data_IF_450011311426
#
_entry.id   IF_450011311426
#
_cell.length_a   1.000
_cell.length_b   1.000
_cell.length_c   1.000
_cell.angle_alpha   90.00
_cell.angle_beta   90.00
_cell.angle_gamma   90.00
#
_symmetry.space_group_name_H-M   'P 1'
#
loop_
_entity.id
_entity.type
_entity.pdbx_description
1 polymer ?
#
# COMPACT_ATOMS: atom_id res chain seq x y z
N UNK A 1 24.55 31.51 -1.26
CA UNK A 1 24.43 30.60 0.23
C UNK A 1 24.01 29.42 0.26
N UNK A 2 23.74 28.38 0.84
CA UNK A 2 22.80 26.96 0.65
C UNK A 2 21.57 27.44 1.37
N UNK A 3 20.78 27.33 0.52
CA UNK A 3 19.27 27.87 1.83
C UNK A 3 18.82 26.32 1.78
N UNK A 4 19.18 25.42 2.53
CA UNK A 4 18.36 24.54 3.19
C UNK A 4 17.10 24.72 3.29
N UNK A 5 16.23 24.37 2.83
CA UNK A 5 14.54 24.27 2.75
C UNK A 5 14.24 23.49 4.34
N UNK A 6 13.86 24.69 5.03
CA UNK A 6 13.27 24.02 6.45
C UNK A 6 12.67 22.39 6.51
N UNK A 7 13.20 21.80 6.83
CA UNK A 7 12.90 19.97 7.40
C UNK A 7 11.36 20.29 7.39
N UNK A 8 10.63 19.43 6.25
CA UNK A 8 9.26 19.85 6.20
C UNK A 8 8.35 19.76 7.12
N UNK A 9 9.02 18.93 8.52
CA UNK A 9 8.22 19.06 9.76
C UNK A 9 8.35 20.04 10.97
N UNK A 10 9.50 20.96 10.28
CA UNK A 10 10.00 22.26 10.99
C UNK A 10 8.68 23.19 10.98
N UNK A 11 8.58 23.66 12.37
CA UNK A 11 7.16 24.73 12.23
C UNK A 11 8.22 25.78 13.37
N UNK A 12 7.51 27.07 13.73
CA UNK A 12 8.07 28.50 14.18
C UNK A 12 7.63 27.48 15.56
N UNK A 13 6.93 26.88 16.26
CA UNK A 13 6.60 26.39 17.58
C UNK A 13 7.36 25.26 18.13
N UNK A 14 8.03 24.59 16.90
CA UNK A 14 9.36 23.77 17.30
C UNK A 14 10.89 24.63 17.75
N UNK A 15 10.25 25.32 17.11
CA UNK A 15 11.71 26.88 16.94
C UNK A 15 11.31 27.57 18.29
N UNK A 16 10.69 27.79 18.85
CA UNK A 16 10.39 28.71 19.87
C UNK A 16 10.74 27.80 20.86
N UNK A 17 9.99 26.30 20.84
CA UNK A 17 10.98 25.38 22.19
C UNK A 17 11.64 24.90 22.20
N UNK A 18 12.52 24.53 21.13
CA UNK A 18 13.97 24.24 21.11
C UNK A 18 14.83 25.50 21.30
N UNK A 19 14.80 26.93 20.97
CA UNK A 19 15.02 27.82 21.92
C UNK A 19 15.28 28.05 23.18
N UNK A 20 14.10 27.98 24.03
CA UNK A 20 13.68 27.74 25.49
C UNK A 20 14.49 26.57 25.76
N UNK A 21 14.47 25.28 25.14
CA UNK A 21 14.79 24.25 25.70
C UNK A 21 16.48 24.51 25.95
N UNK A 22 17.18 24.55 24.77
CA UNK A 22 18.71 25.44 25.07
C UNK A 22 18.74 26.49 26.16
N UNK A 23 17.79 27.21 26.15
CA UNK A 23 18.05 28.43 27.28
C UNK A 23 18.39 27.71 28.63
N UNK A 24 17.01 26.37 29.27
CA UNK A 24 16.25 25.70 30.29
C UNK A 24 18.10 25.11 30.38
N UNK A 25 18.60 23.89 29.50
CA UNK A 25 19.71 23.42 29.32
C UNK A 25 20.82 23.95 30.19
N UNK A 26 21.15 25.68 29.71
CA UNK A 26 22.04 26.37 30.03
C UNK A 26 22.09 26.83 31.19
N UNK A 27 21.04 27.11 31.75
CA UNK A 27 20.35 27.39 32.98
C UNK A 27 20.89 26.19 33.97
N UNK A 28 20.74 25.14 34.08
CA UNK A 28 20.64 23.52 34.47
C UNK A 28 22.27 23.40 34.45
N UNK A 29 22.93 23.36 33.31
CA UNK A 29 24.34 23.22 33.38
C UNK A 29 25.15 24.10 34.39
N UNK A 30 24.75 26.01 34.24
CA UNK A 30 25.45 26.59 35.21
C UNK A 30 24.76 26.37 36.61
N UNK A 31 23.56 25.74 37.21
CA UNK A 31 23.01 25.86 38.10
C UNK A 31 23.65 24.44 39.37
N UNK A 32 24.64 23.71 38.51
CA UNK A 32 25.22 22.37 39.11
C UNK A 32 25.86 22.99 40.45
N UNK A 33 25.70 22.03 41.74
CA UNK A 33 26.58 22.45 42.58
C UNK A 33 25.32 23.55 43.30
N UNK A 34 24.12 24.48 42.82
CA UNK A 34 23.72 25.24 43.64
C UNK A 34 22.34 24.51 44.58
N UNK A 35 21.90 25.20 45.13
CA UNK A 35 20.52 24.93 45.84
C UNK A 35 18.72 25.06 44.75
N UNK A 36 19.09 25.75 43.52
CA UNK A 36 18.45 25.44 42.73
C UNK A 36 18.02 24.78 41.44
N UNK A 37 19.34 24.41 41.83
CA UNK A 37 19.63 22.90 40.40
C UNK A 37 17.90 22.12 41.17
N UNK A 38 17.86 21.64 41.59
CA UNK A 38 16.73 20.54 41.39
C UNK A 38 15.34 21.52 40.93
N UNK A 39 15.06 22.45 41.14
CA UNK A 39 13.88 23.15 40.61
C UNK A 39 14.26 23.65 38.90
N UNK A 40 15.18 23.93 38.49
CA UNK A 40 15.31 24.23 37.10
C UNK A 40 15.53 22.79 36.20
N UNK A 41 16.62 21.97 36.82
CA UNK A 41 15.68 20.68 36.28
C UNK A 41 15.35 20.12 36.11
N UNK A 42 13.88 20.31 37.07
CA UNK A 42 12.26 20.04 36.50
C UNK A 42 11.92 20.40 35.37
N UNK A 43 12.04 21.95 35.55
CA UNK A 43 11.55 22.87 34.26
C UNK A 43 12.42 22.65 33.55
N UNK A 44 13.41 22.26 32.76
CA UNK A 44 14.16 21.76 31.79
C UNK A 44 13.60 20.58 31.17
N UNK A 45 13.53 19.68 32.14
CA UNK A 45 12.89 18.35 31.34
C UNK A 45 11.35 18.48 31.13
N UNK A 46 10.64 19.66 31.76
CA UNK A 46 9.42 19.84 31.56
C UNK A 46 9.32 20.08 30.01
N UNK A 47 10.59 21.32 29.53
CA UNK A 47 10.91 21.89 28.03
C UNK A 47 10.80 21.16 27.29
N UNK A 48 11.93 20.23 27.54
CA UNK A 48 12.34 19.10 26.71
C UNK A 48 11.22 18.16 26.31
N UNK A 49 10.43 17.79 26.87
CA UNK A 49 9.13 16.74 26.94
C UNK A 49 8.26 17.62 26.07
N UNK A 50 8.07 18.44 26.47
CA UNK A 50 7.20 19.56 25.02
C UNK A 50 7.95 19.96 23.63
N UNK A 51 9.15 20.12 23.86
CA UNK A 51 10.16 19.62 22.24
C UNK A 51 9.64 18.28 22.04
N UNK A 52 9.85 17.18 22.54
CA UNK A 52 10.17 15.87 22.03
C UNK A 52 8.28 16.47 21.59
N UNK A 53 7.61 15.77 22.04
CA UNK A 53 6.27 16.05 21.65
C UNK A 53 5.46 16.89 20.76
N UNK A 54 6.16 17.95 20.51
CA UNK A 54 5.94 19.27 19.38
C UNK A 54 6.31 18.41 18.06
N UNK A 55 7.84 17.84 18.36
CA UNK A 55 8.79 17.37 17.17
C UNK A 55 8.07 16.06 16.90
N UNK A 56 7.20 15.26 17.72
CA UNK A 56 6.37 13.92 17.42
C UNK A 56 5.66 14.20 16.51
N UNK A 57 4.44 15.40 17.05
CA UNK A 57 3.12 16.01 16.42
C UNK A 57 3.30 16.12 15.24
N UNK A 58 4.64 17.23 15.07
CA UNK A 58 4.79 17.31 13.98
C UNK A 58 5.37 16.77 12.62
N UNK A 59 5.59 15.62 13.23
CA UNK A 59 6.21 14.76 11.95
C UNK A 59 4.92 13.65 11.61
N UNK A 60 4.24 13.25 12.92
CA UNK A 60 3.10 12.59 12.54
C UNK A 60 2.09 13.68 11.68
N UNK A 61 1.94 14.67 12.01
CA UNK A 61 1.29 15.84 10.63
C UNK A 61 1.24 15.71 9.37
N UNK A 62 3.05 16.15 9.58
CA UNK A 62 3.56 16.15 7.80
C UNK A 62 3.15 14.45 6.93
N UNK A 63 3.07 13.72 8.08
CA UNK A 63 3.19 11.94 7.76
C UNK A 63 1.61 11.68 6.94
N UNK A 64 0.34 12.18 7.45
CA UNK A 64 -0.60 12.13 7.46
C UNK A 64 -1.03 13.50 6.00
N UNK A 65 -0.48 14.33 6.08
CA UNK A 65 -0.60 15.49 5.27
C UNK A 65 0.06 14.58 3.49
N UNK A 66 0.74 13.90 3.35
CA UNK A 66 1.93 13.18 2.88
C UNK A 66 1.03 11.91 1.92
N UNK A 67 0.34 11.18 3.08
CA UNK A 67 -1.08 10.67 2.96
C UNK A 67 -2.06 10.80 2.30
N UNK A 68 -2.49 12.06 2.74
CA UNK A 68 -3.70 12.80 2.37
C UNK A 68 -3.62 13.38 0.86
N UNK A 69 -2.31 13.84 0.49
CA UNK A 69 -1.91 14.07 -0.96
C UNK A 69 -1.56 12.75 -2.32
N UNK A 70 -1.71 11.95 -2.01
CA UNK A 70 -1.95 10.14 -2.41
C UNK A 70 -3.03 10.29 -3.15
N UNK A 71 -4.51 10.80 -2.00
CA UNK A 71 -5.63 10.57 -3.04
C UNK A 71 -6.27 11.70 -3.82
N UNK A 72 -5.42 12.97 -3.70
CA UNK A 72 -5.18 14.11 -4.53
C UNK A 72 -5.09 13.60 -5.88
N UNK A 73 -3.51 13.67 -5.34
CA UNK A 73 -2.23 13.58 -6.78
C UNK A 73 -1.30 12.31 -6.93
N UNK A 74 -1.96 11.02 -7.36
CA UNK A 74 -1.20 10.02 -7.21
C UNK A 74 0.08 9.46 -7.75
N UNK A 75 0.37 10.94 -8.55
CA UNK A 75 1.58 11.10 -9.21
C UNK A 75 2.53 12.31 -8.62
N UNK A 76 1.89 12.70 -7.80
CA UNK A 76 2.68 13.84 -6.83
C UNK A 76 3.83 13.75 -6.11
N UNK A 77 3.78 14.52 -5.35
CA UNK A 77 4.95 14.63 -4.23
C UNK A 77 5.30 13.20 -3.63
N UNK A 78 4.16 12.34 -3.16
CA UNK A 78 4.59 11.48 -2.23
C UNK A 78 5.07 10.25 -3.48
N UNK A 79 4.72 10.30 -5.02
CA UNK A 79 4.83 9.50 -5.49
C UNK A 79 6.25 9.48 -6.04
N UNK A 80 6.75 10.95 -6.29
CA UNK A 80 8.31 11.13 -6.31
C UNK A 80 8.95 10.79 -5.52
N UNK A 81 8.64 11.32 -3.55
CA UNK A 81 9.43 10.46 -2.76
C UNK A 81 9.78 8.91 -2.98
N UNK A 82 9.02 8.33 -3.07
CA UNK A 82 8.78 6.89 -3.16
C UNK A 82 10.03 6.41 -4.16
N UNK A 83 9.89 7.15 -5.19
CA UNK A 83 10.60 6.89 -5.97
C UNK A 83 11.57 7.19 -6.35
N UNK A 84 12.16 8.20 -6.00
CA UNK A 84 13.60 8.68 -5.59
C UNK A 84 14.29 7.65 -4.70
N UNK A 85 13.64 7.12 -3.45
CA UNK A 85 14.17 5.87 -3.26
C UNK A 85 14.61 4.54 -3.40
N UNK A 86 13.04 4.49 -4.49
CA UNK A 86 13.27 3.27 -5.13
C UNK A 86 14.13 2.98 -6.76
N UNK A 87 14.60 4.08 -7.40
CA UNK A 87 15.28 4.58 -8.01
C UNK A 87 17.17 4.08 -7.51
N UNK A 88 17.22 3.54 -7.01
CA UNK A 88 18.19 2.25 -6.75
C UNK A 88 18.44 1.41 -8.20
N UNK A 89 16.79 1.22 -8.87
CA UNK A 89 16.88 0.38 -10.10
C UNK A 89 17.53 1.66 -11.37
N UNK A 90 18.29 0.87 -11.93
CA UNK A 90 18.92 1.64 -13.25
C UNK A 90 17.76 1.16 -13.99
N UNK A 91 17.19 2.32 -14.57
CA UNK A 91 16.18 2.02 -15.79
C UNK A 91 17.27 2.09 -16.66
N UNK A 92 17.19 0.93 -18.27
CA UNK A 92 18.19 0.86 -19.08
C UNK A 92 18.16 1.96 -19.83
N UNK A 93 19.61 2.63 -19.81
CA UNK A 93 20.13 4.04 -20.53
C UNK A 93 20.06 3.79 -22.03
N UNK A 94 20.12 2.53 -22.77
CA UNK A 94 19.97 2.57 -23.84
C UNK A 94 19.14 1.37 -24.38
N UNK A 95 19.08 1.09 -25.77
CA UNK A 95 18.51 0.63 -26.63
C UNK A 95 18.95 -0.88 -26.26
N UNK A 96 19.93 -1.36 -26.33
CA UNK A 96 20.88 -2.33 -26.17
C UNK A 96 20.51 -3.22 -24.96
N UNK A 97 20.77 -2.31 -23.73
CA UNK A 97 20.57 -3.24 -22.39
C UNK A 97 19.06 -3.82 -22.15
N UNK A 98 18.00 -2.67 -22.85
CA UNK A 98 16.92 -2.35 -22.98
C UNK A 98 16.16 -4.03 -23.36
N UNK A 99 16.36 -4.52 -24.33
CA UNK A 99 16.63 -5.39 -25.58
C UNK A 99 17.48 -6.96 -24.45
N UNK A 100 18.50 -6.71 -24.22
CA UNK A 100 18.47 -7.68 -23.22
C UNK A 100 17.91 -8.37 -21.93
N UNK A 101 17.36 -7.02 -21.24
CA UNK A 101 16.43 -7.11 -20.54
C UNK A 101 15.47 -7.98 -21.03
N UNK A 102 14.67 -7.71 -22.02
CA UNK A 102 13.17 -8.14 -22.57
C UNK A 102 13.77 -9.40 -22.92
N UNK A 103 14.74 -9.91 -23.58
CA UNK A 103 14.99 -11.17 -24.02
C UNK A 103 15.27 -12.47 -22.60
N UNK A 104 15.52 -11.63 -21.41
CA UNK A 104 15.65 -12.41 -20.83
C UNK A 104 14.67 -12.67 -19.79
N UNK A 105 13.52 -11.24 -19.59
CA UNK A 105 11.99 -11.34 -19.40
C UNK A 105 11.06 -12.35 -19.54
N UNK A 106 11.22 -12.16 -21.70
CA UNK A 106 10.11 -13.02 -22.39
C UNK A 106 10.88 -13.23 -23.07
N UNK A 107 11.08 -14.34 -22.79
CA UNK A 107 11.75 -15.88 -23.60
C UNK A 107 11.19 -16.01 -25.35
N UNK A 108 11.56 -15.79 -25.78
CA UNK A 108 11.17 -16.38 -27.49
C UNK A 108 10.83 -18.24 -27.39
N UNK A 109 9.71 -17.94 -27.30
CA UNK A 109 9.00 -19.99 -27.17
C UNK A 109 9.36 -20.43 -28.71
N UNK A 110 9.56 -21.15 -29.29
CA UNK A 110 9.50 -21.76 -30.27
C UNK A 110 7.93 -21.86 -30.59
N UNK A 111 7.21 -21.35 -32.04
CA UNK A 111 6.19 -21.27 -32.31
C UNK A 111 4.91 -23.05 -31.64
N UNK A 112 4.24 -22.81 -30.74
CA UNK A 112 4.00 -24.48 -30.34
C UNK A 112 2.81 -24.31 -31.35
N UNK A 113 2.82 -25.19 -32.24
CA UNK A 113 1.70 -26.02 -33.23
C UNK A 113 1.18 -26.12 -32.19
N UNK A 114 -0.09 -25.69 -32.24
CA UNK A 114 -1.55 -26.22 -32.04
C UNK A 114 -1.42 -27.03 -32.49
N UNK A 115 -1.59 -28.56 -32.58
CA UNK A 115 -2.13 -29.69 -32.75
C UNK A 115 -3.34 -29.88 -32.44
N UNK A 116 -4.42 -28.98 -33.40
CA UNK A 116 -5.66 -29.01 -33.20
C UNK A 116 -5.86 -30.67 -33.70
N UNK A 117 -5.43 -31.45 -33.25
CA UNK A 117 -6.45 -33.32 -33.09
C UNK A 117 -7.88 -32.53 -33.73
N UNK A 118 -8.62 -32.42 -34.48
CA UNK A 118 -9.41 -33.12 -34.96
C UNK A 118 -10.38 -34.05 -34.25
N UNK A 119 -10.69 -33.86 -33.13
CA UNK A 119 -11.39 -34.45 -31.99
C UNK A 119 -12.69 -34.81 -33.06
N UNK A 120 -12.92 -36.16 -33.79
CA UNK A 120 -14.25 -36.76 -34.21
C UNK A 120 -15.05 -36.38 -32.82
N UNK A 121 -16.47 -35.39 -33.19
CA UNK A 121 -17.21 -34.66 -32.49
C UNK A 121 -17.57 -35.83 -31.64
N UNK A 122 -16.87 -35.97 -30.69
CA UNK A 122 -17.52 -36.77 -29.69
C UNK A 122 -18.85 -36.18 -29.19
N UNK A 123 -19.95 -37.00 -29.51
CA UNK A 123 -21.49 -36.86 -29.13
C UNK A 123 -21.38 -36.69 -27.76
N UNK A 124 -21.18 -35.10 -26.76
CA UNK A 124 -20.98 -35.18 -25.55
C UNK A 124 -22.66 -35.42 -25.04
N UNK A 125 -22.86 -36.30 -24.77
CA UNK A 125 -24.20 -36.85 -23.99
C UNK A 125 -24.85 -35.34 -23.20
N UNK A 126 -26.17 -35.04 -23.91
CA UNK A 126 -26.66 -34.11 -22.74
C UNK A 126 -26.92 -34.17 -21.28
N UNK A 127 -27.16 -33.06 -20.51
CA UNK A 127 -26.90 -32.95 -18.98
C UNK A 127 -28.04 -33.47 -18.63
N UNK A 128 -28.04 -34.84 -18.14
CA UNK A 128 -29.17 -35.01 -17.45
C UNK A 128 -30.19 -34.30 -16.10
N UNK A 129 -30.97 -34.44 -15.75
CA UNK A 129 -31.65 -33.45 -14.81
C UNK A 129 -31.16 -34.40 -13.49
N UNK A 130 -30.66 -35.37 -12.98
CA UNK A 130 -29.95 -36.17 -11.88
C UNK A 130 -28.70 -35.46 -11.88
N UNK A 131 -27.83 -35.40 -13.00
CA UNK A 131 -26.47 -34.48 -12.77
C UNK A 131 -26.88 -33.11 -12.26
N UNK A 132 -27.48 -32.70 -13.11
CA UNK A 132 -27.77 -30.97 -12.77
C UNK A 132 -28.20 -30.86 -10.92
N UNK A 133 -28.73 -31.81 -10.55
CA UNK A 133 -29.41 -31.79 -9.46
C UNK A 133 -28.07 -32.44 -8.23
N UNK A 134 -27.51 -33.44 -8.32
CA UNK A 134 -25.82 -33.60 -7.92
C UNK A 134 -25.14 -32.16 -8.08
N UNK A 135 -24.86 -31.80 -9.30
CA UNK A 135 -24.24 -30.63 -9.38
C UNK A 135 -24.53 -29.59 -8.49
N UNK A 136 -25.42 -28.79 -8.55
CA UNK A 136 -26.02 -28.45 -7.31
C UNK A 136 -26.34 -28.45 -6.33
N UNK A 137 -26.33 -29.61 -5.72
CA UNK A 137 -26.23 -30.02 -4.05
C UNK A 137 -24.70 -30.17 -3.72
N UNK A 138 -23.67 -29.81 -4.70
CA UNK A 138 -22.32 -29.84 -4.15
C UNK A 138 -21.87 -28.34 -4.41
N UNK A 139 -22.73 -27.10 -5.24
CA UNK A 139 -22.26 -25.79 -4.63
C UNK A 139 -22.65 -25.45 -3.36
N UNK A 140 -21.08 -24.79 -2.70
CA UNK A 140 -21.30 -24.02 -1.55
C UNK A 140 -22.07 -22.75 -1.38
N UNK A 141 -22.92 -22.64 -0.43
CA UNK A 141 -23.68 -21.54 -0.35
C UNK A 141 -22.92 -20.34 -0.12
N UNK A 142 -21.35 -20.32 0.71
CA UNK A 142 -20.79 -19.55 1.59
C UNK A 142 -19.67 -19.26 0.35
N UNK A 143 -19.59 -19.41 -0.84
CA UNK A 143 -18.59 -18.81 -1.95
C UNK A 143 -18.78 -17.51 -2.05
N UNK A 144 -17.54 -16.51 -1.88
CA UNK A 144 -18.06 -15.27 -3.13
C UNK A 144 -18.45 -15.42 -4.39
N UNK A 145 -19.31 -14.23 -4.35
CA UNK A 145 -20.11 -14.53 -6.54
C UNK A 145 -18.69 -14.43 -6.99
N UNK A 146 -18.58 -14.62 -8.54
CA UNK A 146 -17.98 -14.31 -9.21
C UNK A 146 -17.96 -13.04 -9.85
N UNK A 147 -17.26 -12.66 -11.27
CA UNK A 147 -17.34 -11.79 -12.13
C UNK A 147 -18.59 -11.01 -12.77
N UNK A 148 -19.43 -12.32 -12.72
CA UNK A 148 -20.84 -12.29 -13.05
C UNK A 148 -21.65 -11.21 -11.70
N UNK A 149 -21.31 -11.41 -10.42
CA UNK A 149 -22.46 -10.90 -9.04
C UNK A 149 -23.18 -12.01 -8.45
N UNK A 150 -23.29 -12.86 -9.17
CA UNK A 150 -24.70 -13.74 -9.18
C UNK A 150 -23.78 -15.07 -7.84
N UNK A 151 -24.89 -14.69 -6.71
CA UNK A 151 -24.60 -15.65 -5.63
C UNK A 151 -24.72 -17.21 -5.91
N UNK A 152 -23.76 -18.32 -4.94
CA UNK A 152 -24.29 -19.30 -5.28
C UNK A 152 -25.58 -19.76 -4.72
N UNK A 153 -26.31 -19.15 -3.56
CA UNK A 153 -27.44 -19.11 -3.12
C UNK A 153 -28.67 -18.80 -4.36
N UNK A 154 -28.36 -17.51 -4.82
CA UNK A 154 -29.45 -17.50 -6.19
C UNK A 154 -29.33 -18.09 -7.53
N UNK A 155 -28.21 -18.97 -7.71
CA UNK A 155 -28.07 -20.15 -8.85
C UNK A 155 -28.96 -21.23 -8.44
N UNK A 156 -28.39 -21.69 -6.87
CA UNK A 156 -28.87 -22.87 -6.74
C UNK A 156 -30.52 -22.93 -6.45
N UNK A 157 -31.33 -21.59 -6.27
CA UNK A 157 -33.16 -21.17 -6.43
C UNK A 157 -33.10 -21.18 -7.38
N UNK A 158 -32.34 -21.19 -8.21
CA UNK A 158 -32.96 -20.65 -10.01
C UNK A 158 -32.99 -21.80 -10.34
N UNK A 159 -31.88 -23.18 -10.33
CA UNK A 159 -31.91 -24.30 -10.52
C UNK A 159 -32.90 -24.98 -10.31
N UNK A 160 -33.66 -24.98 -8.78
CA UNK A 160 -34.46 -25.73 -7.85
C UNK A 160 -35.79 -25.41 -8.69
N UNK A 161 -36.08 -24.28 -8.94
CA UNK A 161 -37.25 -23.78 -9.20
C UNK A 161 -37.48 -24.01 -10.39
N UNK A 162 -36.60 -23.60 -11.49
CA UNK A 162 -36.78 -24.26 -12.69
C UNK A 162 -35.75 -24.79 -13.64
N UNK A 163 -35.46 -25.77 -13.08
CA UNK A 163 -34.12 -27.05 -13.65
C UNK A 163 -34.15 -27.17 -15.50
N UNK A 164 -35.49 -26.98 -15.88
CA UNK A 164 -35.46 -27.07 -17.40
C UNK A 164 -34.93 -26.02 -18.13
N UNK A 165 -34.68 -25.06 -17.46
CA UNK A 165 -33.90 -24.19 -18.11
C UNK A 165 -32.34 -24.11 -18.35
N UNK A 166 -31.45 -25.01 -17.73
CA UNK A 166 -30.03 -25.59 -17.51
C UNK A 166 -30.18 -27.04 -18.01
N UNK A 167 -31.30 -27.42 -18.87
CA UNK A 167 -31.12 -28.39 -19.71
C UNK A 167 -30.95 -28.50 -21.14
N UNK A 168 -30.09 -28.83 -22.02
CA UNK A 168 -30.10 -28.68 -23.06
C UNK A 168 -31.17 -29.84 -24.11
#
# INVERSE_FOLDING_TARGET
GNRHLPVYWWSEDINKLRAESLRARRQVQRARGKPCFLQLEVVFKEIRRNLRKAIGDGKKRCWIDLIEEVNNDPWGRPYKVVMSKLNGYQQPTCADQLERIVKVLFPTQEPFEYHVEHEEKEMIPPTTHKELMQACMRVGNSKAPGMDHISNIALRTAIQTAPQMFLD
#
